data_IF_820535212773
#
_entry.id   IF_820535212773
#
_cell.length_a   1.000
_cell.length_b   1.000
_cell.length_c   1.000
_cell.angle_alpha   90.00
_cell.angle_beta   90.00
_cell.angle_gamma   90.00
#
_symmetry.space_group_name_H-M   'P 1'
#
loop_
_entity.id
_entity.type
_entity.pdbx_description
1 polymer ?
#
# COMPACT_ATOMS: atom_id res chain seq x y z
N UNK A 1 -4.12 2.98 -4.63
CA UNK A 1 -4.83 3.83 -5.47
C UNK A 1 -6.48 3.63 -4.71
N UNK A 2 -7.32 3.92 -5.79
CA UNK A 2 -8.68 3.67 -5.51
C UNK A 2 -8.87 2.20 -6.77
N UNK A 3 -8.19 2.42 -7.73
CA UNK A 3 -8.21 0.99 -8.43
C UNK A 3 -7.13 0.77 -8.90
N UNK A 4 -6.66 -0.51 -9.94
CA UNK A 4 -5.52 -0.40 -10.58
C UNK A 4 -6.21 0.89 -11.65
N UNK A 5 -4.52 0.88 -12.46
CA UNK A 5 -4.54 1.35 -13.65
C UNK A 5 -4.76 3.09 -13.50
N UNK A 6 -4.86 3.52 -12.55
CA UNK A 6 -4.43 5.35 -11.93
C UNK A 6 -4.05 5.49 -11.01
N UNK A 7 -3.53 6.83 -10.70
CA UNK A 7 -2.80 7.32 -10.00
C UNK A 7 -4.20 8.00 -8.54
N UNK A 8 -5.05 8.53 -9.04
CA UNK A 8 -6.11 8.57 -8.20
C UNK A 8 -6.21 7.66 -7.05
N UNK A 9 -5.71 8.06 -5.60
CA UNK A 9 -5.99 7.79 -4.77
C UNK A 9 -7.12 8.53 -3.45
N UNK A 10 -7.58 9.30 -4.08
CA UNK A 10 -9.18 10.02 -3.70
C UNK A 10 -10.16 9.53 -3.24
N UNK A 11 -10.47 9.68 -2.16
CA UNK A 11 -11.50 8.76 -1.49
C UNK A 11 -11.31 6.98 -1.93
N UNK A 12 -9.60 6.32 -1.82
CA UNK A 12 -9.62 5.32 -2.07
C UNK A 12 -9.77 4.90 -0.59
N UNK A 13 -10.25 3.62 -0.70
CA UNK A 13 -11.12 2.28 0.29
C UNK A 13 -9.66 1.87 0.95
N UNK A 14 -8.60 2.08 0.26
CA UNK A 14 -7.18 1.22 0.99
C UNK A 14 -6.76 2.33 1.66
N UNK A 15 -7.14 3.72 1.58
CA UNK A 15 -6.25 4.97 2.59
C UNK A 15 -7.27 4.36 3.77
N UNK A 16 -8.20 4.73 3.50
CA UNK A 16 -9.02 4.40 4.68
C UNK A 16 -9.26 3.19 5.62
N UNK A 17 -8.29 2.40 5.15
CA UNK A 17 -7.84 0.81 5.55
C UNK A 17 -7.02 1.24 6.40
N UNK A 18 -6.02 2.04 5.93
CA UNK A 18 -4.77 1.92 6.26
C UNK A 18 -4.41 3.04 6.93
N UNK A 19 -5.57 3.82 7.02
CA UNK A 19 -5.32 4.99 8.37
C UNK A 19 -6.21 4.26 9.73
N UNK A 20 -7.15 3.24 9.31
CA UNK A 20 -7.49 2.67 10.78
C UNK A 20 -6.75 0.98 11.35
N UNK A 21 -5.61 1.16 10.59
CA UNK A 21 -4.68 0.14 11.04
C UNK A 21 -3.78 1.27 11.40
N UNK A 22 -3.23 2.09 11.12
CA UNK A 22 -2.55 2.61 12.31
C UNK A 22 -2.83 3.40 13.22
N UNK A 23 -4.22 3.93 13.04
CA UNK A 23 -5.11 4.33 14.78
C UNK A 23 -5.23 3.45 15.48
N UNK A 24 -5.09 1.87 15.51
CA UNK A 24 -5.11 0.84 16.13
C UNK A 24 -3.41 0.31 16.48
N UNK A 25 -2.78 1.18 16.01
CA UNK A 25 -1.25 0.91 16.95
C UNK A 25 -0.41 0.02 15.66
N UNK A 26 -0.75 -0.62 14.37
CA UNK A 26 -0.32 -1.01 13.69
C UNK A 26 0.97 -0.57 12.78
N UNK A 27 2.09 -0.90 12.79
CA UNK A 27 3.18 -0.64 11.46
C UNK A 27 3.10 -0.99 9.97
N UNK A 28 2.57 0.37 9.45
CA UNK A 28 2.00 -0.08 7.87
C UNK A 28 3.06 0.71 7.37
N UNK A 29 3.55 -0.11 6.25
CA UNK A 29 4.46 -0.37 5.24
C UNK A 29 3.70 -0.49 4.00
N UNK A 30 3.46 0.21 2.92
CA UNK A 30 3.05 -0.09 1.78
C UNK A 30 3.70 0.16 0.18
N UNK A 31 2.91 -0.46 -0.73
CA UNK A 31 3.65 -0.25 -2.04
C UNK A 31 2.71 -0.03 -2.99
N UNK A 32 2.52 1.41 -3.72
CA UNK A 32 1.36 1.03 -5.26
C UNK A 32 2.46 1.51 -6.36
N UNK A 33 2.52 1.27 -7.34
CA UNK A 33 3.18 1.13 -8.81
C UNK A 33 2.98 2.78 -9.05
N UNK A 34 2.19 3.61 -8.86
CA UNK A 34 1.96 4.99 -8.83
C UNK A 34 2.05 6.26 -7.94
N UNK A 35 2.30 5.71 -6.84
CA UNK A 35 2.29 6.57 -5.48
C UNK A 35 3.88 6.35 -5.32
N UNK A 36 4.57 7.55 -5.12
CA UNK A 36 6.33 7.16 -4.72
C UNK A 36 6.32 8.27 -3.65
N UNK A 37 5.54 8.88 -3.28
CA UNK A 37 5.99 9.97 -2.19
C UNK A 37 4.46 10.04 -1.33
N UNK A 38 4.67 10.26 -0.01
CA UNK A 38 3.63 10.56 1.19
C UNK A 38 2.67 11.95 0.81
N UNK A 39 1.47 12.59 0.96
CA UNK A 39 0.96 13.67 0.18
C UNK A 39 0.32 14.06 1.17
N UNK A 40 -0.34 15.07 1.50
CA UNK A 40 -1.37 15.66 2.30
C UNK A 40 -2.88 14.66 2.08
N UNK A 41 -3.06 13.47 1.06
CA UNK A 41 -3.82 12.85 1.04
C UNK A 41 -3.57 11.56 1.85
N UNK A 42 -2.64 11.66 2.40
CA UNK A 42 -2.29 9.94 2.75
C UNK A 42 -1.20 10.43 4.55
N UNK A 43 -2.11 9.44 4.99
CA UNK A 43 -1.43 9.36 6.15
C UNK A 43 0.53 9.72 6.65
N UNK A 44 0.40 10.55 7.60
CA UNK A 44 2.21 11.06 7.76
C UNK A 44 2.91 9.95 7.98
N UNK A 45 2.60 8.79 8.54
CA UNK A 45 3.03 8.18 9.28
C UNK A 45 3.07 6.54 8.45
N UNK A 46 2.71 6.72 7.26
CA UNK A 46 2.72 5.45 5.89
C UNK A 46 4.32 5.65 5.68
N UNK A 47 4.57 4.53 5.89
CA UNK A 47 6.03 4.23 4.91
C UNK A 47 5.27 3.38 3.67
N UNK A 48 6.24 4.17 2.59
CA UNK A 48 6.11 3.83 1.55
C UNK A 48 7.79 3.06 0.69
N UNK A 49 7.49 1.71 -0.15
CA UNK A 49 8.47 1.39 -0.67
C UNK A 49 8.41 0.96 -2.10
N UNK A 50 9.63 0.99 -2.77
CA UNK A 50 9.79 1.28 -4.57
C UNK A 50 9.31 0.22 -5.12
N UNK A 51 9.08 -1.27 -4.14
CA UNK A 51 8.79 -2.30 -4.16
C UNK A 51 7.59 -3.38 -3.85
N UNK A 52 7.11 -4.39 -4.33
CA UNK A 52 5.73 -4.49 -3.44
C UNK A 52 6.30 -6.02 -2.41
N UNK A 53 7.59 -6.20 -2.76
CA UNK A 53 8.23 -7.46 -1.77
C UNK A 53 9.19 -6.94 -0.86
N UNK A 54 9.30 -5.78 -1.18
CA UNK A 54 10.23 -4.99 0.39
C UNK A 54 8.74 -4.04 1.11
N UNK A 55 7.43 -3.94 0.64
CA UNK A 55 6.59 -3.92 1.22
C UNK A 55 6.16 -5.00 2.42
N UNK A 56 6.31 -6.17 1.94
CA UNK A 56 6.71 -7.73 3.12
C UNK A 56 7.58 -8.18 3.76
N UNK A 57 8.60 -7.05 3.93
CA UNK A 57 9.62 -7.89 4.60
C UNK A 57 9.59 -7.29 6.38
N UNK A 58 9.33 -8.69 6.83
CA UNK A 58 9.25 -8.59 7.96
C UNK A 58 7.38 -8.58 8.93
N UNK A 59 7.16 -8.16 7.54
CA UNK A 59 5.55 -7.97 7.95
C UNK A 59 4.55 -9.20 8.94
N UNK A 60 3.88 -8.68 9.58
CA UNK A 60 3.16 -9.92 10.38
C UNK A 60 1.74 -10.57 9.26
N UNK A 61 1.24 -9.65 8.43
CA UNK A 61 0.50 -10.28 7.22
C UNK A 61 0.61 -9.05 6.31
N UNK A 62 0.11 -9.56 5.39
CA UNK A 62 0.00 -8.77 3.46
C UNK A 62 -1.51 -8.77 3.79
N UNK A 63 -2.03 -7.33 2.62
CA UNK A 63 -2.83 -7.25 2.66
C UNK A 63 -2.78 -6.30 1.23
N UNK A 64 -3.83 -7.23 0.10
CA UNK A 64 -3.98 -6.65 -0.96
C UNK A 64 -5.49 -5.57 -1.42
N UNK A 65 -4.75 -4.55 -1.46
CA UNK A 65 -6.04 -3.07 -1.52
C UNK A 65 -6.30 -2.63 -2.73
N UNK A 66 -5.83 -3.05 -3.70
CA UNK A 66 -5.75 -2.81 -5.20
C UNK A 66 -5.12 -3.61 -6.31
N UNK A 67 -6.17 -4.16 -6.94
CA UNK A 67 -5.24 -5.35 -8.00
C UNK A 67 -4.99 -5.39 -9.10
N UNK A 68 -3.67 -4.65 -9.13
CA UNK A 68 -2.96 -4.00 -9.72
C UNK A 68 -2.80 -5.59 -10.46
N UNK A 69 -2.44 -5.60 -12.09
CA UNK A 69 -2.32 -6.72 -12.43
C UNK A 69 -0.59 -7.22 -12.69
N UNK A 70 0.34 -6.71 -12.06
CA UNK A 70 1.62 -6.97 -11.73
C UNK A 70 1.90 -7.59 -10.75
N UNK A 71 0.89 -7.43 -9.37
CA UNK A 71 0.88 -8.46 -8.30
C UNK A 71 0.27 -9.53 -8.32
N UNK A 72 -0.10 -9.94 -9.41
CA UNK A 72 -0.29 -11.43 -10.13
C UNK A 72 0.81 -12.27 -10.81
N UNK A 73 1.86 -11.45 -10.86
CA UNK A 73 3.27 -12.18 -11.29
C UNK A 73 4.17 -11.58 -10.46
N UNK A 74 4.25 -11.42 -8.78
CA UNK A 74 4.80 -11.65 -8.24
C UNK A 74 4.96 -12.99 -7.73
N UNK A 75 6.64 -13.12 -7.12
CA UNK A 75 6.61 -14.61 -6.62
C UNK A 75 7.09 -14.34 -5.17
N UNK A 76 6.24 -14.47 -4.14
CA UNK A 76 7.05 -14.02 -3.49
C UNK A 76 8.31 -15.06 -2.02
N UNK A 77 8.95 -15.65 -2.94
CA UNK A 77 9.12 -17.10 -2.62
C UNK A 77 10.73 -17.58 -3.52
N UNK A 78 11.07 -16.39 -4.82
CA UNK A 78 11.83 -16.31 -5.45
C UNK A 78 12.86 -15.98 -4.91
#
# INVERSE_FOLDING_TARGET
TFKARTDDHRDSPAVAIVERLLAAGAHVVAHDPTVVAVTDLLPSDLELTAGPLEACSGADALVLLTDWPEFALVDPVA
#
